data_IF_009592717580
#
_entry.id   IF_009592717580
#
_cell.length_a   1.000
_cell.length_b   1.000
_cell.length_c   1.000
_cell.angle_alpha   90.00
_cell.angle_beta   90.00
_cell.angle_gamma   90.00
#
_symmetry.space_group_name_H-M   'P 1'
#
loop_
_entity.id
_entity.type
_entity.pdbx_description
1 polymer ?
#
# COMPACT_ATOMS: atom_id res chain seq x y z
N UNK A 1 7.96 5.82 19.06
CA UNK A 1 8.14 7.17 19.30
C UNK A 1 7.54 8.19 18.60
N UNK A 2 7.31 9.74 18.77
CA UNK A 2 6.53 11.03 18.82
C UNK A 2 5.09 10.64 18.67
N UNK A 3 4.02 9.21 17.66
CA UNK A 3 2.61 9.01 18.66
C UNK A 3 2.46 8.41 19.34
N UNK A 4 3.15 7.82 20.57
CA UNK A 4 3.37 7.41 21.77
C UNK A 4 3.40 8.72 22.57
N UNK A 5 4.50 9.40 22.27
CA UNK A 5 4.74 10.48 22.88
C UNK A 5 3.13 11.63 22.96
N UNK A 6 2.69 11.76 21.59
CA UNK A 6 1.59 12.55 21.86
C UNK A 6 0.45 12.05 22.55
N UNK A 7 0.05 10.66 22.44
CA UNK A 7 -0.55 10.17 23.45
C UNK A 7 -0.43 9.97 24.76
N UNK A 8 0.51 9.85 24.94
CA UNK A 8 1.38 10.23 26.69
C UNK A 8 0.93 11.80 26.80
N UNK A 9 1.17 12.69 26.27
CA UNK A 9 0.75 13.56 26.67
C UNK A 9 -0.37 14.18 26.21
N UNK A 10 -1.64 14.09 25.44
CA UNK A 10 -2.92 13.30 25.99
C UNK A 10 -3.70 12.83 26.82
N UNK A 11 -3.35 11.80 27.45
CA UNK A 11 -3.89 11.22 28.52
C UNK A 11 -3.53 12.09 29.77
N UNK A 12 -2.08 12.36 29.75
CA UNK A 12 -1.64 13.13 31.07
C UNK A 12 -3.06 14.80 30.82
N UNK A 13 -3.07 15.29 30.10
CA UNK A 13 -3.69 16.56 29.90
C UNK A 13 -5.30 15.92 30.20
N UNK A 14 -5.99 15.29 29.36
CA UNK A 14 -7.35 14.60 29.93
C UNK A 14 -7.26 14.98 31.34
N UNK A 15 -6.17 13.90 32.35
CA UNK A 15 -6.14 13.63 33.54
C UNK A 15 -6.07 14.85 34.38
N UNK A 16 -5.80 15.74 34.06
CA UNK A 16 -5.50 17.68 34.55
C UNK A 16 -6.19 17.93 35.45
N UNK A 17 -6.10 18.65 36.46
CA UNK A 17 -7.08 19.32 37.27
C UNK A 17 -7.66 20.63 36.64
N UNK A 18 -7.09 21.08 35.23
CA UNK A 18 -7.55 22.14 34.35
C UNK A 18 -7.05 21.53 32.94
N UNK A 19 -7.68 20.97 32.08
CA UNK A 19 -7.75 20.42 31.39
C UNK A 19 -7.83 21.35 29.97
N UNK A 20 -6.60 21.17 28.76
CA UNK A 20 -6.55 22.27 27.99
C UNK A 20 -7.95 22.22 26.65
N UNK A 21 -8.68 20.73 26.77
CA UNK A 21 -10.21 20.92 26.47
C UNK A 21 -11.00 20.19 26.89
N UNK A 22 -12.42 20.63 25.81
CA UNK A 22 -13.64 19.84 26.47
C UNK A 22 -13.41 18.27 26.13
N UNK A 23 -14.08 17.48 26.86
CA UNK A 23 -14.43 15.72 26.59
C UNK A 23 -14.81 15.56 25.10
N UNK A 24 -15.22 16.58 23.92
CA UNK A 24 -15.41 16.57 22.73
C UNK A 24 -14.57 16.60 21.82
N UNK A 25 -13.73 18.13 22.38
CA UNK A 25 -12.37 17.82 21.44
C UNK A 25 -11.56 16.48 21.69
N UNK A 26 -11.10 16.11 22.93
CA UNK A 26 -10.62 15.30 23.40
C UNK A 26 -11.17 13.67 22.72
N UNK A 27 -12.12 13.69 22.54
CA UNK A 27 -12.53 12.35 21.69
C UNK A 27 -11.76 12.44 20.15
N UNK A 28 -12.56 14.07 19.78
CA UNK A 28 -11.95 13.75 18.12
C UNK A 28 -10.63 14.25 18.23
N UNK A 29 -9.76 14.27 19.12
CA UNK A 29 -8.01 14.30 19.27
C UNK A 29 -7.52 12.41 19.32
N UNK A 30 -8.52 11.88 19.84
CA UNK A 30 -8.23 10.77 20.14
C UNK A 30 -8.21 9.64 19.40
N UNK A 31 -9.11 10.12 18.42
CA UNK A 31 -9.96 9.87 17.03
C UNK A 31 -8.70 9.59 16.24
N UNK A 32 -8.46 11.18 16.36
CA UNK A 32 -7.61 11.04 15.55
C UNK A 32 -6.10 11.12 15.45
N UNK A 33 -5.67 10.36 16.35
CA UNK A 33 -4.50 9.64 17.56
C UNK A 33 -4.76 8.24 16.68
N UNK A 34 -5.82 7.90 16.75
CA UNK A 34 -5.84 6.39 16.21
C UNK A 34 -6.06 6.44 15.15
N UNK A 35 -6.24 6.77 14.50
CA UNK A 35 -6.27 6.81 12.36
C UNK A 35 -4.62 7.24 12.32
N UNK A 36 -4.01 8.01 12.59
CA UNK A 36 -2.28 7.92 12.38
C UNK A 36 -1.77 6.82 12.55
N UNK A 37 -1.81 6.22 13.95
CA UNK A 37 -1.47 4.99 14.57
C UNK A 37 -1.71 3.71 13.48
N UNK A 38 -2.86 3.66 12.66
CA UNK A 38 -3.39 3.11 12.10
C UNK A 38 -2.63 3.29 10.75
N UNK A 39 -2.55 4.05 10.62
CA UNK A 39 -1.60 4.52 8.96
C UNK A 39 -0.41 4.26 9.64
N UNK A 40 0.46 4.72 10.58
CA UNK A 40 2.01 3.67 10.94
C UNK A 40 1.77 1.97 10.93
N UNK A 41 0.91 1.58 11.28
CA UNK A 41 0.76 -0.46 11.43
C UNK A 41 0.55 -0.18 9.67
N UNK A 42 -0.24 0.54 8.97
CA UNK A 42 -0.27 -0.09 7.33
C UNK A 42 1.30 -0.08 6.30
N UNK A 43 1.55 1.71 7.26
CA UNK A 43 3.00 2.00 6.28
C UNK A 43 3.88 0.81 6.59
N UNK A 44 4.09 0.70 8.05
CA UNK A 44 5.25 -0.52 8.38
C UNK A 44 5.32 -1.87 7.75
N UNK A 45 3.67 -2.52 7.70
CA UNK A 45 3.73 -3.31 6.57
C UNK A 45 3.25 -3.20 5.11
N UNK A 46 3.42 -2.04 4.99
CA UNK A 46 3.48 -1.84 3.50
C UNK A 46 4.61 -2.20 2.88
N UNK A 47 5.76 -1.32 3.34
CA UNK A 47 6.55 -0.63 2.94
C UNK A 47 7.85 -1.70 3.38
N UNK A 48 7.62 -2.31 4.50
CA UNK A 48 8.72 -3.44 4.79
C UNK A 48 8.43 -4.44 4.17
N UNK A 49 7.49 -4.65 3.70
CA UNK A 49 6.72 -5.98 3.01
C UNK A 49 7.50 -6.28 1.99
N UNK A 50 7.42 -4.84 0.78
CA UNK A 50 7.79 -4.51 -0.26
C UNK A 50 9.31 -4.80 -0.31
N UNK A 51 9.84 -3.80 0.82
CA UNK A 51 11.62 -4.02 0.42
C UNK A 51 12.09 -5.25 1.27
N UNK A 52 11.14 -6.48 1.73
CA UNK A 52 11.97 -7.24 1.77
C UNK A 52 12.19 -8.03 0.63
N UNK A 53 11.74 -7.84 0.11
CA UNK A 53 11.89 -9.01 -1.42
C UNK A 53 13.18 -8.24 -2.17
N UNK A 54 13.90 -9.05 -2.97
CA UNK A 54 15.49 -8.27 -3.30
C UNK A 54 14.16 -7.49 -4.93
N UNK A 55 13.79 -8.21 -5.70
CA UNK A 55 13.76 -7.79 -7.07
C UNK A 55 12.90 -6.58 -6.36
N UNK A 56 11.57 -5.94 -6.05
CA UNK A 56 11.26 -5.02 -5.38
C UNK A 56 12.46 -3.70 -5.27
N UNK A 57 13.43 -4.00 -4.28
CA UNK A 57 14.40 -3.11 -4.43
C UNK A 57 15.36 -2.96 -5.79
N UNK A 58 15.43 -3.72 -6.39
CA UNK A 58 15.92 -3.69 -7.86
C UNK A 58 15.17 -2.72 -8.47
N UNK A 59 13.68 -2.57 -8.58
CA UNK A 59 12.55 -1.47 -9.01
C UNK A 59 12.88 -0.11 -8.19
N UNK A 60 13.04 0.49 -7.40
CA UNK A 60 12.86 1.16 -6.76
C UNK A 60 13.13 0.59 -4.82
N UNK A 61 14.31 1.24 -4.62
CA UNK A 61 14.94 0.77 -2.71
C UNK A 61 14.81 1.93 -1.81
N UNK A 62 14.20 3.14 -2.47
CA UNK A 62 13.76 4.34 -1.99
C UNK A 62 12.67 4.24 -1.08
N UNK A 63 12.36 4.21 0.21
CA UNK A 63 11.35 3.72 0.92
C UNK A 63 10.20 4.78 0.71
N UNK A 64 10.18 6.18 0.95
CA UNK A 64 9.84 7.47 0.46
C UNK A 64 8.54 7.12 -0.61
N UNK A 65 8.98 6.80 -1.85
CA UNK A 65 8.17 6.05 -2.97
C UNK A 65 7.68 5.20 -2.84
N UNK A 66 7.73 3.95 -2.51
CA UNK A 66 6.85 2.98 -1.53
C UNK A 66 5.65 3.40 -0.50
N UNK A 67 5.80 4.68 0.46
CA UNK A 67 4.85 5.53 1.28
C UNK A 67 4.07 6.34 0.61
N UNK A 68 4.50 6.99 -0.27
CA UNK A 68 3.82 8.05 -1.38
C UNK A 68 2.82 6.80 -2.15
N UNK A 69 3.32 5.77 -2.64
CA UNK A 69 2.43 5.18 -3.54
C UNK A 69 1.54 4.77 -2.26
N UNK A 70 1.15 4.12 -0.85
CA UNK A 70 0.30 3.77 -0.22
C UNK A 70 -0.60 5.03 -0.06
N UNK A 71 -0.22 6.19 0.29
CA UNK A 71 -0.64 7.39 0.70
C UNK A 71 -1.71 7.83 -0.68
N UNK A 72 -1.41 7.45 -2.15
CA UNK A 72 -2.16 7.66 -3.06
C UNK A 72 -3.13 6.48 -3.28
N UNK A 73 -2.73 5.81 -3.19
CA UNK A 73 -3.62 4.51 -3.12
C UNK A 73 -5.00 4.47 -2.22
N UNK A 74 -4.60 5.13 -0.88
CA UNK A 74 -5.87 5.48 0.11
C UNK A 74 -6.81 6.64 -0.43
N UNK A 75 -6.20 7.70 -1.39
CA UNK A 75 -6.49 8.50 -2.05
C UNK A 75 -7.14 8.28 -3.59
N UNK A 76 -6.62 7.34 -4.43
CA UNK A 76 -7.24 7.15 -5.65
C UNK A 76 -6.38 5.88 -6.30
N UNK A 77 -7.06 4.43 -5.39
CA UNK A 77 -6.81 3.75 -6.06
C UNK A 77 -7.45 3.09 -7.54
N UNK A 78 -8.12 4.41 -7.66
CA UNK A 78 -9.10 3.84 -9.24
C UNK A 78 -7.39 3.92 -10.38
N UNK A 79 -6.57 4.86 -9.39
CA UNK A 79 -5.57 4.97 -10.53
C UNK A 79 -3.92 3.69 -10.30
N UNK A 80 -4.05 3.22 -9.88
CA UNK A 80 -3.24 1.93 -9.76
C UNK A 80 -2.22 1.99 -10.28
N UNK A 81 -2.56 1.98 -11.70
CA UNK A 81 -1.31 1.29 -12.88
C UNK A 81 -0.74 2.63 -13.23
N UNK A 82 -1.03 3.86 -12.99
CA UNK A 82 -0.30 4.92 -13.41
C UNK A 82 0.77 4.81 -12.35
N UNK A 83 -0.18 4.83 -11.04
CA UNK A 83 0.68 5.17 -9.87
C UNK A 83 1.76 4.12 -9.63
N UNK A 84 1.28 2.63 -9.88
CA UNK A 84 2.13 2.05 -10.14
C UNK A 84 3.90 2.10 -11.34
N UNK A 85 2.90 2.85 -12.27
CA UNK A 85 3.90 2.79 -13.80
C UNK A 85 4.76 4.14 -12.67
N UNK A 86 4.84 4.97 -11.85
CA UNK A 86 5.23 6.13 -11.34
C UNK A 86 6.14 5.71 -10.38
N UNK A 87 6.45 4.27 -10.23
CA UNK A 87 7.21 3.94 -8.90
C UNK A 87 8.20 2.73 -9.37
N UNK A 88 7.67 1.86 -10.44
CA UNK A 88 8.40 1.37 -11.01
C UNK A 88 8.85 1.21 -12.48
N UNK A 89 8.48 2.49 -12.96
CA UNK A 89 9.06 2.88 -14.83
C UNK A 89 9.13 1.81 -15.32
N UNK A 90 10.64 2.60 -16.26
CA UNK A 90 10.81 1.22 -17.34
C UNK A 90 11.45 0.27 -16.84
N UNK A 91 12.01 -0.02 -15.22
CA UNK A 91 12.11 -0.87 -15.30
C UNK A 91 11.11 -2.28 -14.69
N UNK A 92 10.01 -2.00 -14.66
CA UNK A 92 9.09 -2.94 -15.39
C UNK A 92 9.47 -3.74 -16.46
N UNK A 93 9.68 -3.14 -17.38
CA UNK A 93 9.97 -3.70 -18.78
C UNK A 93 11.07 -4.89 -18.45
N UNK A 94 12.15 -5.07 -17.88
CA UNK A 94 13.26 -6.00 -17.25
C UNK A 94 12.87 -7.07 -16.53
N UNK A 95 11.37 -7.11 -15.61
CA UNK A 95 11.15 -8.01 -15.58
C UNK A 95 10.54 -9.66 -16.41
N UNK A 96 11.56 -10.85 -15.79
CA UNK A 96 10.93 -11.72 -16.31
C UNK A 96 9.35 -11.88 -15.96
N UNK A 97 8.45 -12.64 -16.52
CA UNK A 97 6.95 -12.77 -16.66
C UNK A 97 6.82 -13.50 -15.27
N UNK A 98 7.81 -14.26 -14.78
CA UNK A 98 7.59 -15.08 -13.34
C UNK A 98 7.43 -13.94 -12.40
N UNK A 99 8.55 -12.91 -11.98
CA UNK A 99 8.73 -11.81 -11.22
C UNK A 99 7.81 -10.55 -12.21
N UNK A 100 7.20 -10.71 -12.39
CA UNK A 100 5.96 -9.81 -12.50
C UNK A 100 4.37 -10.54 -11.74
N UNK A 101 4.80 -11.56 -12.20
CA UNK A 101 3.42 -12.33 -11.85
C UNK A 101 3.79 -12.68 -10.09
N UNK A 102 4.90 -12.78 -10.05
CA UNK A 102 5.05 -12.74 -8.15
C UNK A 102 4.92 -11.06 -7.39
N UNK A 103 5.43 -10.42 -8.11
CA UNK A 103 5.04 -8.92 -7.74
C UNK A 103 3.80 -8.47 -7.37
N UNK A 104 2.99 -8.68 -8.31
CA UNK A 104 1.65 -8.03 -8.51
C UNK A 104 0.74 -8.65 -7.31
N UNK A 105 1.41 -10.56 -6.84
CA UNK A 105 0.69 -11.23 -6.34
C UNK A 105 0.99 -10.80 -4.78
N UNK A 106 1.97 -10.42 -4.67
CA UNK A 106 2.83 -9.69 -3.42
C UNK A 106 2.60 -7.92 -3.38
N UNK A 107 1.82 -7.62 -3.80
CA UNK A 107 1.46 -6.20 -4.36
C UNK A 107 -0.16 -6.26 -3.79
N UNK A 108 -0.96 -7.44 -3.83
CA UNK A 108 -2.51 -7.47 -3.77
C UNK A 108 -2.15 -8.06 -2.29
N UNK A 109 -1.41 -8.59 -1.77
CA UNK A 109 -1.45 -9.03 -0.28
C UNK A 109 -1.33 -7.64 0.29
N UNK A 110 -0.19 -6.87 0.42
CA UNK A 110 0.25 -5.90 0.90
C UNK A 110 -0.99 -4.61 0.72
N UNK A 111 -1.89 -4.60 -0.28
CA UNK A 111 -3.13 -3.58 -0.61
C UNK A 111 -3.93 -4.45 0.43
N UNK A 112 -4.27 -5.76 0.14
CA UNK A 112 -5.27 -6.27 0.90
C UNK A 112 -5.15 -6.01 2.27
N UNK A 113 -4.30 -6.14 2.99
CA UNK A 113 -3.72 -6.29 4.49
C UNK A 113 -4.04 -4.61 5.27
N UNK A 114 -3.78 -3.54 3.91
CA UNK A 114 -4.17 -1.94 4.69
C UNK A 114 -5.53 -2.31 5.16
N UNK A 115 -6.23 -1.71 6.16
CA UNK A 115 -7.40 -1.49 7.39
C UNK A 115 -8.39 -1.13 6.13
N UNK A 116 -9.66 -1.37 5.29
CA UNK A 116 -10.27 -0.56 4.86
C UNK A 116 -11.03 1.18 5.23
N UNK A 117 -10.93 1.13 6.34
CA UNK A 117 -11.09 2.11 7.32
C UNK A 117 -9.91 3.11 7.17
N UNK A 118 -9.07 2.89 6.09
CA UNK A 118 -8.02 3.85 6.04
C UNK A 118 -8.29 4.71 4.66
N UNK A 119 -8.79 3.80 3.53
CA UNK A 119 -9.42 4.29 2.47
C UNK A 119 -10.35 5.85 2.65
N UNK A 120 -10.21 6.50 1.59
CA UNK A 120 -10.70 7.64 1.80
C UNK A 120 -12.21 7.23 2.20
N UNK A 121 -12.85 6.02 0.58
CA UNK A 121 -13.91 5.62 0.91
C UNK A 121 -13.80 4.31 1.13
N UNK A 122 -14.84 3.32 2.41
CA UNK A 122 -14.03 2.55 2.51
C UNK A 122 -14.09 1.23 1.54
N UNK A 123 -15.21 1.30 0.86
CA UNK A 123 -15.18 0.14 -0.72
C UNK A 123 -14.50 0.24 -1.59
N UNK A 124 -13.49 1.26 -1.33
CA UNK A 124 -12.03 1.70 -2.59
C UNK A 124 -11.07 0.79 -2.37
N UNK A 125 -11.44 0.02 -1.62
CA UNK A 125 -10.05 -1.29 -0.98
C UNK A 125 -10.59 -2.54 -1.85
N UNK A 126 -11.94 -2.62 -2.39
CA UNK A 126 -12.36 -3.80 -2.66
C UNK A 126 -12.11 -3.58 -4.25
N UNK A 127 -12.61 -2.39 -4.65
CA UNK A 127 -12.49 -1.76 -5.87
C UNK A 127 -10.09 -1.50 -6.57
N UNK A 128 -9.68 -1.28 -5.15
CA UNK A 128 -8.63 -1.57 -6.01
C UNK A 128 -7.99 -2.81 -5.82
N UNK A 129 -8.39 -4.00 -4.97
CA UNK A 129 -8.35 -5.36 -5.33
C UNK A 129 -8.79 -6.30 -6.55
N UNK A 130 -10.04 -5.56 -6.79
CA UNK A 130 -10.68 -5.98 -8.17
C UNK A 130 -9.72 -5.47 -9.24
N UNK A 131 -9.05 -4.73 -9.53
CA UNK A 131 -7.81 -3.60 -10.37
C UNK A 131 -7.10 -4.81 -10.42
N UNK A 132 -6.49 -5.24 -9.24
CA UNK A 132 -5.26 -5.86 -8.76
C UNK A 132 -5.17 -7.54 -9.55
N UNK A 133 -6.28 -7.99 -9.24
CA UNK A 133 -6.75 -8.95 -9.71
C UNK A 133 -6.45 -9.47 -11.57
N UNK A 134 -7.26 -8.00 -12.12
CA UNK A 134 -7.80 -8.04 -13.24
C UNK A 134 -6.23 -7.89 -14.14
N UNK A 135 -5.27 -6.89 -13.46
CA UNK A 135 -4.22 -6.90 -13.82
C UNK A 135 -2.87 -8.17 -13.95
N UNK A 136 -3.23 -9.09 -13.13
CA UNK A 136 -2.41 -10.36 -13.00
C UNK A 136 -3.13 -11.78 -14.00
N UNK A 137 -4.58 -11.51 -14.02
CA UNK A 137 -5.30 -11.86 -15.37
C UNK A 137 -5.13 -11.57 -17.20
N UNK A 138 -4.65 -10.06 -16.83
CA UNK A 138 -3.73 -9.43 -18.40
C UNK A 138 -2.78 -10.51 -17.72
N UNK A 139 -1.70 -10.43 -17.24
CA UNK A 139 -0.56 -10.47 -17.38
C UNK A 139 -0.26 -12.28 -17.51
N UNK A 140 -0.93 -12.87 -17.01
CA UNK A 140 -1.55 -14.57 -17.05
C UNK A 140 -1.35 -14.97 -18.71
N UNK A 141 -2.37 -14.13 -18.74
CA UNK A 141 -2.80 -14.44 -20.55
C UNK A 141 -1.97 -14.16 -21.66
N UNK A 142 -1.14 -13.39 -21.28
CA UNK A 142 -0.17 -12.91 -22.61
C UNK A 142 0.96 -13.73 -22.07
N UNK A 143 1.81 -14.01 -21.04
CA UNK A 143 2.25 -15.25 -20.30
C UNK A 143 2.24 -16.33 -21.28
N UNK A 144 0.96 -16.85 -21.08
CA UNK A 144 0.21 -18.03 -21.50
C UNK A 144 0.42 -17.89 -23.27
N UNK A 145 0.31 -16.69 -23.89
CA UNK A 145 0.48 -16.51 -25.39
C UNK A 145 1.73 -16.68 -25.94
N UNK A 146 2.54 -16.34 -24.64
CA UNK A 146 4.62 -16.25 -25.54
C UNK A 146 5.16 -17.51 -25.49
N UNK A 147 4.15 -18.24 -24.50
CA UNK A 147 5.16 -19.65 -24.55
C UNK A 147 4.33 -20.49 -25.34
N UNK A 148 3.17 -20.58 -25.98
CA UNK A 148 2.82 -21.12 -27.30
C UNK A 148 3.38 -20.45 -28.09
N UNK A 149 3.77 -18.94 -29.06
CA UNK A 149 4.41 -19.04 -29.52
C UNK A 149 6.17 -19.05 -29.89
N UNK A 150 6.26 -19.33 -28.46
CA UNK A 150 7.62 -20.01 -28.42
C UNK A 150 8.06 -21.35 -28.47
N UNK A 151 6.70 -22.34 -28.39
CA UNK A 151 7.05 -23.65 -28.31
C UNK A 151 6.55 -23.69 -30.13
N UNK A 152 5.92 -23.29 -30.69
CA UNK A 152 5.76 -23.27 -32.67
C UNK A 152 6.64 -22.51 -33.44
N UNK A 153 7.96 -21.74 -32.52
CA UNK A 153 9.04 -21.49 -33.41
C UNK A 153 10.19 -22.35 -33.20
N UNK A 154 10.28 -23.44 -32.21
CA UNK A 154 11.03 -24.44 -32.01
C UNK A 154 10.61 -26.09 -32.27
N UNK A 155 9.18 -25.95 -32.82
CA UNK A 155 8.90 -26.47 -33.86
C UNK A 155 8.93 -26.92 -35.11
#
# INVERSE_FOLDING_TARGET
MVLDFIEGSLLTDIDANDASCSRLEFGQLLRRLTQLKMLRSADLLFVSTLLSYSFTKAFNAEESSWLLLMLSLLQQPHEVDSLLADIIGLNALLLSHKEHASFLQIFYQVCKAIPSSLFYEEYWQEELLMALRSMTDIAYKHEMAEQRRTIEKLS
#
